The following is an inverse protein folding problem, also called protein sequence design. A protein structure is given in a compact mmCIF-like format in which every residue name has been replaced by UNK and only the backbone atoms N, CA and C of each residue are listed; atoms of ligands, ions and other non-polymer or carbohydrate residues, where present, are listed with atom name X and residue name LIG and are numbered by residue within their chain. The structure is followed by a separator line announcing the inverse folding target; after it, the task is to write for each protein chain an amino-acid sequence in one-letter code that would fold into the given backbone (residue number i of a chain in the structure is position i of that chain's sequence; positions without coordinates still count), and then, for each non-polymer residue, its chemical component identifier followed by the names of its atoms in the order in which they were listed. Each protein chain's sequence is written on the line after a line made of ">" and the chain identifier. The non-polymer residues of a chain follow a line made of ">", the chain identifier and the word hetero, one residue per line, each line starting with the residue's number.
data_IF_149217001570
#
_entry.id   IF_149217001570
#
_cell.length_a   1.000
_cell.length_b   1.000
_cell.length_c   1.000
_cell.angle_alpha   90.00
_cell.angle_beta   90.00
_cell.angle_gamma   90.00
#
_symmetry.space_group_name_H-M   'P 1'
#
loop_
_entity.id
_entity.type
_entity.pdbx_description
1 polymer ?
#
# COMPACT_ATOMS: atom_id res chain seq x y z
N UNK A 1 -53.53 28.12 25.24
CA UNK A 1 -53.17 27.39 24.21
C UNK A 1 -51.69 26.52 24.50
N UNK A 2 -52.81 25.67 24.97
CA UNK A 2 -52.44 23.78 24.38
C UNK A 2 -50.97 24.06 23.48
N UNK A 3 -50.31 22.83 23.79
CA UNK A 3 -50.97 21.55 25.06
C UNK A 3 -49.14 20.57 24.76
N UNK A 4 -48.74 19.78 25.96
CA UNK A 4 -49.33 18.36 25.87
C UNK A 4 -48.23 17.43 25.13
N UNK A 5 -46.93 17.05 26.14
CA UNK A 5 -46.46 15.98 26.58
C UNK A 5 -46.25 14.84 25.15
N UNK A 6 -44.80 14.24 25.54
CA UNK A 6 -45.07 12.91 25.63
C UNK A 6 -43.78 11.89 25.88
N UNK A 7 -43.34 11.44 26.95
CA UNK A 7 -42.09 9.99 27.39
C UNK A 7 -43.17 8.69 26.49
N UNK A 8 -42.40 7.78 25.79
CA UNK A 8 -42.83 6.44 25.68
C UNK A 8 -41.54 5.79 24.42
N UNK A 9 -40.51 4.41 24.62
CA UNK A 9 -41.06 3.63 25.46
C UNK A 9 -39.44 3.01 25.17
N UNK A 10 -39.26 2.48 25.99
CA UNK A 10 -38.03 0.58 25.76
C UNK A 10 -38.56 0.22 24.92
N UNK A 11 -37.42 -1.05 24.18
CA UNK A 11 -37.12 -2.08 23.95
C UNK A 11 -35.82 -2.72 24.06
N UNK A 12 -35.21 -3.83 24.64
CA UNK A 12 -34.36 -4.60 24.94
C UNK A 12 -35.02 -6.17 24.04
N UNK A 13 -34.25 -6.96 23.30
CA UNK A 13 -34.69 -8.54 23.58
C UNK A 13 -33.35 -8.81 22.32
N UNK A 14 -32.48 -9.15 22.68
CA UNK A 14 -31.76 -11.10 23.18
C UNK A 14 -33.19 -11.87 21.91
N UNK A 15 -32.24 -13.07 21.29
CA UNK A 15 -32.58 -13.79 20.94
C UNK A 15 -31.80 -15.46 21.16
N UNK A 16 -33.04 -16.40 21.63
CA UNK A 16 -32.32 -17.43 22.58
C UNK A 16 -31.91 -18.80 21.37
N UNK A 17 -31.10 -19.71 21.87
CA UNK A 17 -31.09 -20.70 20.72
C UNK A 17 -32.41 -21.83 20.91
N UNK A 18 -32.36 -22.82 19.91
CA UNK A 18 -32.85 -24.10 19.74
C UNK A 18 -33.12 -24.80 18.53
N UNK A 19 -32.83 -26.10 18.73
CA UNK A 19 -32.83 -27.10 17.41
C UNK A 19 -32.14 -28.09 17.02
N UNK A 20 -32.14 -28.92 17.99
CA UNK A 20 -31.12 -30.37 17.45
C UNK A 20 -32.30 -31.11 16.38
N UNK A 21 -31.61 -31.82 15.03
CA UNK A 21 -32.41 -32.64 14.56
C UNK A 21 -31.09 -33.97 13.94
N UNK A 22 -31.96 -35.35 14.09
CA UNK A 22 -30.65 -36.57 13.71
C UNK A 22 -31.19 -36.47 12.12
N UNK A 23 -30.25 -37.31 11.07
CA UNK A 23 -30.14 -37.54 9.84
C UNK A 23 -29.30 -38.23 9.44
N UNK A 24 -29.91 -39.58 9.43
CA UNK A 24 -29.29 -40.69 8.92
C UNK A 24 -27.88 -40.50 7.84
N UNK A 25 -26.88 -40.95 8.13
CA UNK A 25 -25.85 -41.92 6.77
C UNK A 25 -26.55 -42.39 5.35
N UNK A 26 -26.45 -41.34 4.59
CA UNK A 26 -26.36 -42.45 3.08
C UNK A 26 -24.47 -42.30 2.85
N UNK A 27 -24.31 -43.63 2.37
CA UNK A 27 -23.14 -43.71 1.76
C UNK A 27 -23.53 -44.10 0.26
N UNK A 28 -23.01 -43.08 -0.54
CA UNK A 28 -23.34 -43.40 -2.16
C UNK A 28 -21.78 -43.41 -2.98
N UNK A 29 -21.58 -44.16 -3.18
CA UNK A 29 -20.36 -44.78 -4.05
C UNK A 29 -20.80 -44.12 -5.49
N UNK A 30 -19.43 -43.21 -5.51
CA UNK A 30 -19.28 -42.03 -6.74
C UNK A 30 -18.52 -43.37 -7.86
N UNK A 31 -18.79 -43.89 -9.14
CA UNK A 31 -18.00 -44.73 -10.05
C UNK A 31 -17.25 -43.12 -10.11
N UNK A 32 -15.48 -43.48 -10.67
CA UNK A 32 -15.09 -42.67 -11.24
C UNK A 32 -15.61 -42.38 -12.81
N UNK A 33 -16.13 -41.39 -13.01
CA UNK A 33 -16.19 -40.63 -14.47
C UNK A 33 -15.21 -39.79 -15.07
N UNK A 34 -14.15 -41.10 -15.59
CA UNK A 34 -13.39 -39.96 -16.49
C UNK A 34 -13.97 -39.74 -17.76
N UNK A 35 -13.09 -38.19 -17.40
CA UNK A 35 -13.62 -36.94 -18.29
C UNK A 35 -13.11 -36.99 -19.35
N UNK A 36 -13.08 -37.28 -20.48
CA UNK A 36 -12.00 -37.33 -21.18
C UNK A 36 -12.40 -35.74 -22.39
N UNK A 37 -11.89 -34.37 -21.64
CA UNK A 37 -11.84 -33.49 -22.52
C UNK A 37 -10.74 -33.21 -23.70
N UNK A 38 -11.81 -33.28 -25.08
CA UNK A 38 -11.63 -32.83 -26.29
C UNK A 38 -12.04 -31.72 -26.59
N UNK A 39 -11.18 -30.85 -26.99
CA UNK A 39 -11.27 -29.40 -27.36
C UNK A 39 -11.14 -28.29 -26.48
N UNK A 40 -9.99 -27.14 -26.20
CA UNK A 40 -9.98 -26.64 -25.91
C UNK A 40 -9.53 -25.35 -27.13
N UNK A 41 -10.70 -24.79 -27.56
CA UNK A 41 -10.33 -23.13 -27.91
C UNK A 41 -9.70 -22.03 -27.39
N UNK A 42 -8.39 -21.96 -27.55
CA UNK A 42 -7.61 -20.88 -26.88
C UNK A 42 -7.42 -20.08 -28.03
N UNK A 43 -7.83 -18.79 -28.06
CA UNK A 43 -7.25 -17.46 -29.42
C UNK A 43 -6.36 -16.86 -28.14
N UNK A 44 -5.03 -16.85 -28.85
CA UNK A 44 -4.22 -15.32 -28.01
C UNK A 44 -4.33 -14.45 -29.46
N UNK A 45 -4.43 -13.31 -29.24
CA UNK A 45 -4.77 -12.20 -30.25
C UNK A 45 -3.14 -11.58 -30.13
N UNK A 46 -2.11 -11.16 -30.32
CA UNK A 46 -0.86 -10.43 -30.00
C UNK A 46 -1.04 -8.99 -30.95
N UNK A 47 -0.48 -7.84 -30.54
CA UNK A 47 -0.42 -6.62 -31.52
C UNK A 47 1.06 -5.90 -30.60
N UNK A 48 1.79 -5.65 -30.83
CA UNK A 48 2.97 -5.31 -30.57
C UNK A 48 3.66 -6.33 -28.97
N UNK A 49 3.97 -5.76 -28.70
CA UNK A 49 4.88 -6.74 -27.20
C UNK A 49 3.61 -6.71 -26.40
N UNK A 50 2.43 -6.98 -26.48
CA UNK A 50 1.31 -7.43 -25.31
C UNK A 50 0.67 -8.33 -26.17
N UNK A 51 0.27 -9.16 -25.57
CA UNK A 51 -0.81 -10.68 -26.02
C UNK A 51 -1.76 -10.55 -24.99
N UNK A 52 -2.93 -10.59 -25.81
CA UNK A 52 -4.60 -11.07 -24.78
C UNK A 52 -4.85 -12.41 -25.41
N UNK A 53 -5.13 -13.23 -24.15
CA UNK A 53 -5.12 -14.61 -24.57
C UNK A 53 -6.09 -14.97 -23.61
N UNK A 54 -7.43 -15.37 -24.45
CA UNK A 54 -8.89 -15.58 -24.43
C UNK A 54 -9.07 -17.16 -24.32
N UNK A 55 -9.63 -18.03 -23.38
CA UNK A 55 -9.60 -19.30 -23.22
C UNK A 55 -11.52 -19.39 -23.33
N UNK A 56 -12.03 -20.16 -24.02
CA UNK A 56 -13.23 -20.52 -24.34
C UNK A 56 -13.58 -21.81 -24.15
N UNK A 57 -14.31 -22.69 -23.13
CA UNK A 57 -14.85 -24.14 -23.07
C UNK A 57 -16.37 -23.79 -23.10
N UNK A 58 -16.30 -24.55 -24.83
CA UNK A 58 -16.98 -24.99 -25.12
C UNK A 58 -17.41 -26.29 -24.75
N UNK A 59 -18.32 -26.21 -23.51
CA UNK A 59 -18.61 -27.74 -23.34
C UNK A 59 -20.52 -27.57 -23.98
N UNK A 60 -21.07 -28.75 -24.68
CA UNK A 60 -22.46 -28.80 -24.52
C UNK A 60 -22.91 -29.10 -23.64
N UNK A 61 -23.57 -28.64 -22.66
CA UNK A 61 -24.54 -29.33 -21.46
C UNK A 61 -25.92 -29.81 -22.14
N UNK A 62 -25.86 -31.27 -22.09
CA UNK A 62 -27.56 -32.27 -22.19
C UNK A 62 -28.08 -31.07 -21.64
N UNK A 63 -29.43 -31.21 -22.12
CA UNK A 63 -30.66 -30.46 -21.44
C UNK A 63 -31.27 -31.65 -20.53
N UNK A 64 -30.53 -32.27 -18.92
CA UNK A 64 -31.82 -32.39 -18.52
C UNK A 64 -30.71 -32.54 -17.11
N UNK A 65 -30.09 -31.62 -16.46
CA UNK A 65 -30.28 -31.87 -14.96
C UNK A 65 -29.85 -30.71 -14.30
N UNK A 66 -30.87 -30.36 -13.42
CA UNK A 66 -30.87 -29.07 -12.33
C UNK A 66 -29.68 -28.37 -11.57
N UNK A 67 -28.88 -28.29 -11.93
CA UNK A 67 -27.57 -27.95 -11.49
C UNK A 67 -27.94 -26.06 -11.20
N UNK A 68 -27.62 -25.02 -10.62
CA UNK A 68 -28.11 -23.89 -10.38
C UNK A 68 -26.45 -22.79 -11.05
N UNK A 69 -26.61 -22.01 -11.89
CA UNK A 69 -25.68 -21.28 -12.33
C UNK A 69 -24.79 -20.45 -11.74
N UNK A 70 -23.81 -20.88 -12.42
CA UNK A 70 -22.41 -20.09 -12.20
C UNK A 70 -22.41 -18.67 -13.09
N UNK A 71 -22.30 -17.97 -12.10
CA UNK A 71 -21.98 -16.12 -13.30
C UNK A 71 -20.30 -15.91 -13.39
N UNK A 72 -19.97 -15.97 -14.21
CA UNK A 72 -19.16 -15.34 -14.84
C UNK A 72 -17.80 -14.67 -13.83
N UNK A 73 -16.89 -15.23 -13.53
CA UNK A 73 -15.39 -14.39 -12.32
C UNK A 73 -14.74 -14.17 -13.52
N UNK A 74 -14.14 -13.11 -14.21
CA UNK A 74 -12.77 -12.79 -14.63
C UNK A 74 -11.53 -12.95 -13.78
N UNK A 75 -10.62 -13.32 -13.98
CA UNK A 75 -9.52 -13.75 -13.20
C UNK A 75 -8.58 -13.47 -14.27
N UNK A 76 -8.27 -11.94 -14.06
CA UNK A 76 -6.76 -11.61 -14.62
C UNK A 76 -5.67 -11.91 -14.05
N UNK A 77 -4.70 -12.84 -14.57
CA UNK A 77 -3.63 -13.03 -13.68
C UNK A 77 -2.17 -12.83 -14.96
N UNK A 78 -1.19 -12.00 -14.78
CA UNK A 78 -0.15 -11.71 -15.48
C UNK A 78 0.54 -12.69 -15.12
N UNK A 79 1.09 -13.69 -15.49
CA UNK A 79 2.12 -14.72 -15.61
C UNK A 79 2.25 -15.03 -16.95
N UNK A 80 3.55 -13.97 -17.71
CA UNK A 80 3.89 -14.26 -19.03
C UNK A 80 4.48 -15.48 -18.59
N UNK A 81 4.61 -16.80 -19.33
CA UNK A 81 4.97 -17.75 -20.01
C UNK A 81 6.56 -16.81 -21.26
N UNK A 82 8.28 -17.32 -20.44
CA UNK A 82 8.99 -17.04 -21.24
C UNK A 82 8.88 -18.02 -22.24
N UNK A 83 8.04 -18.10 -23.31
CA UNK A 83 8.36 -19.28 -24.52
C UNK A 83 9.70 -19.00 -24.94
N UNK A 84 10.61 -19.99 -24.92
CA UNK A 84 11.76 -20.11 -25.50
C UNK A 84 11.35 -20.39 -26.84
N UNK A 85 11.01 -20.32 -28.09
CA UNK A 85 11.28 -20.70 -28.90
C UNK A 85 12.28 -21.09 -29.33
N UNK A 86 13.07 -22.41 -29.61
CA UNK A 86 13.82 -22.84 -30.62
C UNK A 86 14.48 -22.52 -31.63
N UNK A 87 15.64 -21.89 -31.60
CA UNK A 87 16.38 -21.25 -32.68
C UNK A 87 15.66 -21.87 -34.36
N UNK A 88 14.79 -21.69 -35.09
CA UNK A 88 14.75 -22.00 -36.33
C UNK A 88 15.75 -21.72 -37.32
N UNK A 89 16.59 -22.14 -37.50
CA UNK A 89 17.28 -21.64 -38.44
C UNK A 89 16.58 -20.71 -39.66
N UNK A 90 16.90 -19.72 -39.57
CA UNK A 90 16.10 -18.92 -41.40
C UNK A 90 17.19 -19.31 -42.56
N UNK A 91 17.16 -20.66 -42.97
CA UNK A 91 17.35 -21.03 -44.01
C UNK A 91 16.74 -20.19 -45.28
N UNK A 92 17.06 -18.99 -45.85
CA UNK A 92 16.49 -17.94 -47.19
C UNK A 92 15.66 -19.16 -47.68
N UNK A 93 14.73 -18.40 -48.07
CA UNK A 93 14.02 -18.41 -49.36
C UNK A 93 13.39 -17.03 -49.69
N UNK A 94 13.81 -15.93 -50.35
CA UNK A 94 13.25 -14.82 -50.93
C UNK A 94 12.25 -15.06 -51.66
N UNK A 95 10.39 -15.28 -50.91
CA UNK A 95 9.61 -15.17 -51.38
C UNK A 95 8.75 -14.89 -50.67
N UNK A 96 8.15 -13.65 -51.31
CA UNK A 96 7.15 -12.64 -50.34
C UNK A 96 5.57 -13.21 -51.15
N UNK A 97 4.81 -14.08 -50.07
CA UNK A 97 4.07 -14.81 -50.36
C UNK A 97 3.14 -15.42 -49.13
N UNK A 98 1.93 -15.07 -48.75
CA UNK A 98 1.40 -15.84 -48.24
C UNK A 98 1.64 -17.57 -47.95
N UNK A 99 2.67 -17.94 -47.21
CA UNK A 99 2.59 -19.62 -46.96
C UNK A 99 1.56 -20.47 -45.96
N UNK A 100 0.63 -20.77 -46.12
CA UNK A 100 -0.38 -21.81 -45.61
C UNK A 100 0.58 -22.45 -44.44
N UNK A 101 0.87 -22.24 -43.39
CA UNK A 101 1.28 -22.88 -42.04
C UNK A 101 0.33 -24.20 -41.95
N UNK A 102 0.70 -25.80 -42.58
CA UNK A 102 0.38 -27.00 -41.56
C UNK A 102 -0.06 -26.94 -40.52
N UNK A 103 -1.54 -27.09 -40.42
CA UNK A 103 -2.16 -27.37 -39.04
C UNK A 103 -1.50 -29.08 -38.08
N UNK A 104 -0.22 -28.80 -37.61
CA UNK A 104 0.35 -29.95 -36.47
C UNK A 104 1.64 -29.52 -36.26
N UNK A 105 1.59 -29.89 -34.66
CA UNK A 105 2.39 -30.21 -34.33
C UNK A 105 2.73 -28.86 -33.68
N UNK A 106 2.33 -27.83 -32.66
CA UNK A 106 3.22 -27.24 -31.63
C UNK A 106 1.85 -28.40 -30.37
N UNK A 107 2.57 -29.17 -29.87
CA UNK A 107 2.99 -29.63 -28.26
C UNK A 107 3.15 -28.93 -27.48
N UNK A 108 2.12 -28.50 -26.75
CA UNK A 108 2.58 -27.57 -25.17
C UNK A 108 2.34 -28.48 -24.61
N UNK A 109 3.44 -29.32 -23.97
CA UNK A 109 4.12 -29.70 -23.10
C UNK A 109 3.54 -28.91 -21.50
N UNK A 110 2.34 -28.97 -21.38
CA UNK A 110 1.86 -28.54 -19.99
C UNK A 110 2.57 -29.24 -19.05
N UNK A 111 3.94 -29.59 -18.84
CA UNK A 111 4.40 -29.85 -17.09
C UNK A 111 3.97 -29.12 -15.80
N UNK A 112 2.20 -29.65 -15.66
CA UNK A 112 1.56 -30.08 -14.52
C UNK A 112 2.80 -30.73 -13.52
N UNK A 113 3.52 -29.86 -12.90
CA UNK A 113 4.56 -30.45 -12.22
C UNK A 113 4.01 -29.93 -10.67
N UNK A 114 3.09 -30.54 -10.16
CA UNK A 114 2.65 -30.32 -8.81
C UNK A 114 1.61 -30.30 -8.62
N UNK A 115 0.41 -30.87 -7.93
CA UNK A 115 0.06 -30.89 -6.24
C UNK A 115 0.58 -29.63 -5.68
N UNK A 116 0.15 -28.01 -5.94
CA UNK A 116 0.44 -26.61 -5.73
C UNK A 116 0.42 -26.99 -4.32
N UNK A 117 1.36 -27.68 -3.22
CA UNK A 117 1.67 -27.32 -2.07
C UNK A 117 1.67 -25.26 -2.29
N UNK A 118 0.98 -24.73 -1.61
CA UNK A 118 1.14 -23.28 -1.09
C UNK A 118 2.24 -23.48 -0.71
N UNK A 119 3.64 -22.83 -1.09
CA UNK A 119 4.70 -22.84 -0.15
C UNK A 119 4.48 -22.10 0.64
N UNK A 120 4.79 -21.76 1.47
CA UNK A 120 4.63 -20.65 2.57
C UNK A 120 6.03 -20.04 3.26
N UNK A 121 6.32 -19.53 2.04
CA UNK A 121 7.48 -18.52 2.14
C UNK A 121 7.50 -17.07 2.98
N UNK A 122 7.88 -17.02 3.87
CA UNK A 122 7.37 -15.57 4.74
C UNK A 122 7.72 -14.17 4.39
N UNK A 123 9.26 -14.47 3.83
CA UNK A 123 9.69 -13.25 2.94
C UNK A 123 8.88 -12.73 2.04
N UNK A 124 8.59 -13.90 1.18
CA UNK A 124 7.47 -13.22 -0.07
C UNK A 124 6.37 -12.66 0.52
N UNK A 125 5.38 -13.31 1.44
CA UNK A 125 4.55 -12.74 2.11
C UNK A 125 4.51 -11.51 2.76
N UNK A 126 5.97 -11.22 3.64
CA UNK A 126 6.57 -9.70 4.44
C UNK A 126 6.37 -8.66 2.74
N UNK A 127 6.90 -9.26 2.08
CA UNK A 127 7.14 -7.97 1.19
C UNK A 127 5.66 -7.73 0.61
N UNK A 128 4.79 -8.94 0.10
CA UNK A 128 2.99 -8.20 0.10
C UNK A 128 2.77 -7.36 1.22
N UNK A 129 3.12 -7.76 2.29
CA UNK A 129 2.31 -7.12 3.44
C UNK A 129 2.79 -6.10 3.81
N UNK A 130 3.99 -5.50 3.22
CA UNK A 130 4.73 -4.62 3.15
C UNK A 130 4.24 -3.43 2.04
N UNK A 131 3.64 -3.99 1.19
CA UNK A 131 3.67 -3.43 -0.36
C UNK A 131 1.93 -3.01 -0.27
N UNK A 132 1.16 -3.32 0.32
CA UNK A 132 -0.18 -3.33 0.49
C UNK A 132 -0.23 -2.19 1.99
N UNK A 133 1.01 -1.99 2.73
CA UNK A 133 0.98 -1.36 4.08
C UNK A 133 0.66 0.55 3.71
N UNK A 134 0.04 1.18 4.32
CA UNK A 134 -0.38 2.75 4.15
C UNK A 134 -0.02 3.28 5.42
N UNK A 135 1.01 4.41 5.26
CA UNK A 135 2.07 5.02 6.31
C UNK A 135 1.16 6.61 5.81
N UNK A 136 0.74 6.80 6.90
CA UNK A 136 0.32 8.49 6.85
C UNK A 136 1.94 9.52 6.74
N UNK A 137 1.31 10.42 6.21
CA UNK A 137 2.36 11.44 5.42
C UNK A 137 2.43 12.35 6.99
N UNK A 138 3.40 12.91 7.29
CA UNK A 138 3.61 14.25 8.35
C UNK A 138 2.91 14.89 8.30
N UNK A 139 1.72 15.43 9.16
CA UNK A 139 1.34 16.53 9.00
C UNK A 139 2.17 17.72 9.86
N UNK A 140 2.50 18.45 9.19
CA UNK A 140 3.33 19.49 10.10
C UNK A 140 3.01 21.16 10.49
N UNK A 141 3.24 20.56 12.08
CA UNK A 141 3.06 22.04 13.09
C UNK A 141 4.43 22.47 13.09
N UNK A 142 4.15 24.05 12.91
CA UNK A 142 5.45 24.76 13.24
C UNK A 142 4.44 26.18 14.32
N UNK A 143 5.77 26.31 14.75
CA UNK A 143 5.35 27.93 15.46
C UNK A 143 7.00 28.88 15.33
N UNK A 144 6.68 30.10 14.80
CA UNK A 144 5.46 30.79 14.26
C UNK A 144 4.51 30.33 13.55
N UNK A 145 2.89 30.02 13.49
CA UNK A 145 1.97 29.32 12.62
C UNK A 145 2.22 29.36 10.76
N UNK A 146 1.93 28.15 10.28
CA UNK A 146 2.27 28.28 8.80
C UNK A 146 1.85 30.01 8.01
N UNK A 147 2.40 30.61 7.31
CA UNK A 147 2.00 31.45 6.62
C UNK A 147 2.30 33.15 7.31
N UNK A 148 3.10 32.80 8.45
CA UNK A 148 3.61 34.04 9.07
C UNK A 148 5.12 33.71 9.15
N UNK A 149 5.73 34.91 8.99
CA UNK A 149 7.20 34.98 8.75
C UNK A 149 8.10 34.46 10.11
N UNK A 150 9.12 33.84 9.51
CA UNK A 150 10.19 33.33 10.68
C UNK A 150 11.29 34.56 10.71
N UNK A 151 11.32 35.46 11.90
CA UNK A 151 12.36 36.07 11.32
C UNK A 151 13.51 35.50 11.59
N UNK A 152 15.05 36.34 10.87
CA UNK A 152 16.40 35.86 10.67
C UNK A 152 16.69 36.33 12.32
N UNK A 153 17.26 35.15 13.13
CA UNK A 153 18.12 34.94 14.60
C UNK A 153 17.03 34.49 15.38
N UNK A 154 15.79 34.52 14.92
CA UNK A 154 14.99 33.81 16.04
C UNK A 154 14.35 32.44 15.69
N UNK A 155 14.55 31.94 16.96
CA UNK A 155 14.24 30.66 16.66
C UNK A 155 12.66 29.85 16.32
N UNK A 156 12.76 29.19 15.76
CA UNK A 156 11.52 28.38 15.13
C UNK A 156 11.21 26.95 15.31
N UNK A 157 10.17 26.72 15.70
CA UNK A 157 10.07 25.00 16.44
C UNK A 157 9.04 24.66 15.47
N UNK A 158 9.62 23.04 15.04
CA UNK A 158 8.54 22.41 14.08
C UNK A 158 7.92 21.20 15.11
N UNK A 159 6.93 20.45 14.17
CA UNK A 159 6.61 19.23 14.45
C UNK A 159 5.57 18.41 13.95
N UNK A 160 6.06 17.08 14.08
CA UNK A 160 4.73 16.47 13.76
C UNK A 160 3.81 16.01 14.41
N UNK A 161 1.95 15.91 14.21
CA UNK A 161 1.40 15.72 15.17
C UNK A 161 1.40 14.19 15.87
N UNK A 162 1.41 13.97 17.11
CA UNK A 162 1.56 13.08 17.88
C UNK A 162 0.32 11.78 17.82
N UNK A 163 -0.41 12.37 17.12
CA UNK A 163 -1.51 11.58 17.16
C UNK A 163 -1.24 10.17 16.01
N UNK A 164 -0.82 11.03 15.09
CA UNK A 164 -0.09 9.73 14.20
C UNK A 164 1.52 9.15 14.41
N UNK A 165 2.06 9.49 15.38
CA UNK A 165 3.44 9.13 15.88
C UNK A 165 3.34 7.52 16.14
N UNK A 166 2.72 6.34 15.84
CA UNK A 166 2.83 4.96 16.71
C UNK A 166 2.67 4.00 15.40
N UNK A 167 3.00 2.59 15.88
CA UNK A 167 3.25 1.63 15.03
C UNK A 167 2.31 1.24 14.04
N UNK A 168 2.34 1.06 12.50
CA UNK A 168 1.66 0.72 11.47
C UNK A 168 1.87 -0.70 10.92
N UNK A 169 0.38 -1.78 11.41
CA UNK A 169 1.10 -2.94 10.83
C UNK A 169 -0.21 -3.62 9.96
N UNK A 170 0.51 -4.18 9.37
CA UNK A 170 -0.37 -5.28 7.63
C UNK A 170 -0.26 -6.41 7.77
N UNK A 171 -0.88 -7.12 7.47
CA UNK A 171 -0.71 -8.58 7.46
C UNK A 171 -1.32 -9.34 6.13
N UNK A 172 -0.25 -9.95 5.60
CA UNK A 172 -0.83 -11.31 4.60
C UNK A 172 -0.08 -12.87 4.80
N UNK A 173 -1.65 -13.36 4.24
CA UNK A 173 -2.06 -14.66 4.86
C UNK A 173 -2.00 -15.48 4.03
N UNK A 174 -2.03 -16.77 3.94
CA UNK A 174 -1.90 -17.94 3.44
C UNK A 174 -2.19 -19.30 4.00
N UNK A 175 -3.19 -20.12 3.38
CA UNK A 175 -4.13 -21.47 3.99
C UNK A 175 -2.63 -22.12 4.95
N UNK A 176 -1.85 -22.07 4.52
CA UNK A 176 -0.10 -22.68 5.57
C UNK A 176 0.40 -21.61 6.63
N UNK A 177 -0.20 -19.92 7.03
CA UNK A 177 0.07 -19.56 7.92
C UNK A 177 0.02 -17.63 7.52
N UNK A 178 0.42 -17.02 8.29
CA UNK A 178 0.28 -15.91 8.12
C UNK A 178 1.89 -14.87 8.52
N UNK A 179 1.65 -13.98 7.84
CA UNK A 179 2.92 -12.69 8.40
C UNK A 179 2.60 -11.43 8.65
N UNK A 180 2.70 -11.02 9.57
CA UNK A 180 2.72 -9.47 10.35
C UNK A 180 4.11 -8.72 9.61
N UNK A 181 3.48 -7.69 9.21
CA UNK A 181 4.82 -6.44 9.10
C UNK A 181 4.36 -6.02 9.85
N UNK A 182 4.96 -4.81 10.62
CA UNK A 182 5.40 -3.73 11.21
C UNK A 182 5.97 -2.29 11.04
N UNK A 183 5.68 -1.34 10.82
CA UNK A 183 6.56 -0.29 10.53
C UNK A 183 6.34 0.68 12.03
N UNK A 184 7.41 0.75 12.80
CA UNK A 184 7.85 1.79 13.48
C UNK A 184 8.05 3.42 13.87
N UNK A 185 7.65 4.37 14.00
CA UNK A 185 8.52 5.29 13.61
C UNK A 185 10.01 5.61 14.41
N UNK A 186 10.56 6.09 13.76
CA UNK A 186 12.30 6.02 14.40
C UNK A 186 12.43 7.32 14.84
N UNK A 187 12.17 8.40 13.70
CA UNK A 187 12.92 9.45 13.79
C UNK A 187 12.32 10.43 12.54
N UNK A 188 12.33 11.55 12.56
CA UNK A 188 11.78 12.89 11.73
C UNK A 188 12.95 13.37 11.59
N UNK A 189 13.39 13.60 10.37
CA UNK A 189 14.48 14.46 9.36
C UNK A 189 13.95 15.70 9.16
N UNK A 190 13.82 16.71 9.25
CA UNK A 190 13.56 17.93 8.41
C UNK A 190 14.80 18.59 7.35
N UNK A 191 14.18 18.80 6.55
CA UNK A 191 15.12 19.86 6.03
C UNK A 191 14.39 21.02 5.70
N UNK A 192 15.36 22.05 6.38
CA UNK A 192 14.48 23.76 6.51
C UNK A 192 14.78 24.63 5.22
N UNK A 193 15.25 23.99 3.91
CA UNK A 193 15.20 24.64 2.72
C UNK A 193 16.23 26.05 2.45
N UNK A 194 17.24 25.89 3.78
CA UNK A 194 18.06 27.15 3.64
C UNK A 194 19.45 26.47 3.45
N UNK A 195 19.75 24.65 3.39
CA UNK A 195 20.61 23.89 3.24
C UNK A 195 21.11 23.49 4.57
N UNK A 196 19.90 23.08 5.96
CA UNK A 196 20.55 22.36 6.71
C UNK A 196 19.44 21.33 7.72
N UNK A 197 20.00 20.48 8.10
CA UNK A 197 18.94 19.54 8.21
C UNK A 197 19.05 19.08 9.89
N UNK A 198 17.26 19.49 10.56
CA UNK A 198 17.76 19.29 11.62
C UNK A 198 16.59 17.25 12.18
N UNK A 199 17.54 16.81 13.07
CA UNK A 199 16.98 15.34 13.37
C UNK A 199 16.30 15.35 14.63
N UNK A 200 15.41 14.79 14.96
CA UNK A 200 14.50 14.57 15.69
C UNK A 200 13.95 13.01 15.87
N UNK A 201 14.40 12.06 17.53
CA UNK A 201 14.10 11.43 17.62
C UNK A 201 12.77 10.72 17.69
N UNK A 202 11.95 12.31 17.86
CA UNK A 202 10.37 11.96 17.67
C UNK A 202 9.85 12.89 17.26
N UNK A 203 8.35 12.67 17.50
CA UNK A 203 7.36 14.13 16.74
C UNK A 203 7.89 14.98 16.94
N UNK A 204 8.31 15.72 17.84
CA UNK A 204 8.95 17.20 18.10
C UNK A 204 7.92 17.73 19.63
N UNK A 205 8.12 18.64 19.95
CA UNK A 205 6.99 19.43 20.69
C UNK A 205 6.29 20.55 20.50
N UNK A 206 4.97 19.94 20.65
CA UNK A 206 3.97 21.04 20.32
C UNK A 206 4.47 22.25 21.27
N UNK A 207 4.49 23.46 20.58
CA UNK A 207 4.46 24.94 21.36
C UNK A 207 3.40 25.00 22.43
N UNK A 208 3.62 25.51 23.44
CA UNK A 208 2.77 26.53 23.90
C UNK A 208 3.76 27.18 25.32
N UNK A 209 3.00 28.14 25.61
CA UNK A 209 3.45 28.89 26.48
C UNK A 209 4.16 28.05 28.14
N UNK A 210 3.82 27.08 28.06
CA UNK A 210 4.23 26.56 29.40
C UNK A 210 5.72 25.92 29.00
N UNK A 211 5.59 25.36 27.61
CA UNK A 211 7.46 25.15 27.19
C UNK A 211 7.98 25.94 26.68
N UNK A 212 7.56 27.10 26.36
CA UNK A 212 8.72 28.06 26.18
C UNK A 212 9.60 28.67 26.35
N UNK A 213 10.94 28.63 25.76
CA UNK A 213 11.91 29.40 26.16
C UNK A 213 12.57 30.25 25.07
N UNK A 214 13.80 30.89 25.33
CA UNK A 214 14.23 31.80 24.37
C UNK A 214 15.71 30.88 23.50
N UNK A 215 15.69 30.39 24.15
CA UNK A 215 16.40 29.03 23.25
C UNK A 215 16.24 27.88 22.40
N UNK A 216 14.83 28.24 22.19
CA UNK A 216 14.13 27.71 21.04
C UNK A 216 13.61 26.38 21.33
N UNK A 217 12.79 25.43 20.49
CA UNK A 217 12.23 24.00 20.70
C UNK A 217 13.24 23.42 21.38
N UNK A 218 12.78 22.07 22.42
CA UNK A 218 13.58 20.96 23.00
C UNK A 218 14.31 19.72 21.97
N UNK A 219 13.35 20.18 21.32
CA UNK A 219 13.52 19.03 20.26
C UNK A 219 14.39 19.52 18.95
N UNK A 220 12.95 19.74 18.35
CA UNK A 220 12.96 19.96 17.03
C UNK A 220 12.78 21.55 16.83
N UNK A 221 13.68 21.96 16.57
CA UNK A 221 14.00 23.40 16.69
C UNK A 221 14.80 23.97 15.50
N UNK A 222 14.74 25.29 14.38
CA UNK A 222 15.78 25.81 13.74
C UNK A 222 15.66 27.72 14.04
N UNK A 223 16.81 27.52 13.78
CA UNK A 223 17.03 29.01 13.30
C UNK A 223 17.56 29.92 12.18
N UNK A 224 17.06 30.00 11.35
CA UNK A 224 17.61 30.74 9.65
C UNK A 224 18.31 32.29 10.72
N UNK A 225 20.07 32.43 9.77
CA UNK A 225 20.61 33.02 9.87
C UNK A 225 20.77 34.13 8.92
N UNK A 226 20.08 33.84 7.80
CA UNK A 226 20.15 34.62 6.58
C UNK A 226 18.78 34.72 5.82
N UNK A 227 18.74 35.76 5.04
CA UNK A 227 17.48 35.90 4.29
C UNK A 227 18.16 34.57 3.10
N UNK A 228 16.50 33.98 3.02
CA UNK A 228 16.63 33.23 1.58
C UNK A 228 16.58 34.30 -0.33
N UNK A 229 17.21 33.44 -0.92
CA UNK A 229 17.69 34.69 -2.44
C UNK A 229 16.47 35.12 -3.14
N UNK A 230 15.62 35.40 -2.59
CA UNK A 230 14.34 36.28 -3.09
C UNK A 230 14.17 37.17 -2.00
N UNK A 231 14.99 37.37 -0.90
CA UNK A 231 14.89 38.31 0.01
C UNK A 231 13.72 38.35 1.22
N UNK A 232 13.06 39.56 1.79
CA UNK A 232 12.43 39.44 3.06
C UNK A 232 11.51 39.11 2.52
N UNK A 233 10.49 38.23 3.07
CA UNK A 233 9.53 37.62 3.07
C UNK A 233 9.56 36.73 1.85
N UNK A 234 10.16 35.84 1.09
CA UNK A 234 10.28 35.12 0.01
C UNK A 234 10.44 33.57 0.94
N UNK A 235 9.77 32.72 0.54
CA UNK A 235 9.47 31.43 1.16
C UNK A 235 10.80 29.98 0.78
N UNK A 236 10.80 29.31 1.64
CA UNK A 236 11.83 28.07 1.87
C UNK A 236 10.81 26.86 1.60
N UNK A 237 11.08 25.53 1.24
CA UNK A 237 10.65 24.81 1.34
C UNK A 237 10.91 23.98 2.90
N UNK A 238 10.03 23.51 3.51
CA UNK A 238 10.27 22.73 4.70
C UNK A 238 10.23 21.52 4.67
N UNK A 239 10.79 20.57 4.81
CA UNK A 239 10.12 19.58 4.12
C UNK A 239 10.59 18.51 6.08
N UNK A 240 9.50 17.66 5.83
CA UNK A 240 9.89 16.83 7.18
C UNK A 240 9.96 15.34 6.61
N UNK A 241 11.05 14.51 7.07
CA UNK A 241 11.01 13.32 6.46
C UNK A 241 10.95 12.19 7.41
N UNK A 242 9.89 11.29 7.61
CA UNK A 242 9.19 10.44 8.50
C UNK A 242 10.21 9.39 8.45
N UNK A 243 11.59 8.79 9.24
CA UNK A 243 11.58 7.64 8.76
C UNK A 243 10.92 6.65 9.60
N UNK A 244 11.17 5.16 8.89
CA UNK A 244 10.58 4.07 9.87
C UNK A 244 11.23 3.00 9.89
N UNK A 245 11.22 2.35 11.12
CA UNK A 245 11.92 0.94 11.21
C UNK A 245 10.98 -0.12 11.16
N UNK A 246 11.30 -1.07 9.78
CA UNK A 246 10.39 -1.88 9.40
C UNK A 246 11.12 -3.49 10.10
N UNK A 247 9.90 -3.97 10.69
CA UNK A 247 10.28 -5.74 10.38
C UNK A 247 8.78 -6.72 10.85
N UNK A 248 9.09 -8.21 10.72
CA UNK A 248 7.75 -8.56 9.99
C UNK A 248 8.03 -9.93 11.48
N UNK A 249 7.14 -10.68 11.65
CA UNK A 249 6.97 -11.84 12.54
C UNK A 249 5.82 -12.48 11.80
N UNK A 250 5.60 -13.65 11.97
CA UNK A 250 4.55 -15.30 11.62
C UNK A 250 4.38 -15.50 13.09
N UNK A 251 3.47 -16.28 13.00
CA UNK A 251 2.37 -16.42 14.24
C UNK A 251 3.17 -18.23 15.18
N UNK A 252 4.59 -18.27 13.92
CA UNK A 252 5.35 -19.37 14.31
C UNK A 252 6.58 -19.19 15.10
N UNK A 253 6.85 -17.69 15.32
CA UNK A 253 7.88 -17.35 15.79
C UNK A 253 9.11 -16.92 15.31
N UNK A 254 9.19 -17.21 13.96
CA UNK A 254 9.63 -16.34 13.26
C UNK A 254 9.95 -15.02 12.45
N UNK A 255 10.89 -14.47 12.51
CA UNK A 255 10.89 -12.77 12.03
C UNK A 255 11.96 -12.38 11.82
N UNK A 256 11.92 -10.89 11.14
CA UNK A 256 13.40 -10.25 10.70
C UNK A 256 12.73 -8.48 10.34
N UNK A 257 13.98 -8.01 10.51
CA UNK A 257 14.07 -6.42 10.01
C UNK A 257 13.92 -6.45 8.17
N UNK A 258 13.44 -5.28 7.76
CA UNK A 258 13.00 -5.09 6.26
C UNK A 258 13.48 -3.62 6.38
N UNK A 259 13.71 -3.77 4.84
CA UNK A 259 14.54 -1.94 4.97
C UNK A 259 13.53 -1.46 5.03
N UNK A 260 13.87 0.20 5.70
CA UNK A 260 13.10 0.91 6.32
C UNK A 260 12.06 1.66 5.12
N UNK A 261 11.47 1.79 5.62
CA UNK A 261 10.23 3.35 4.81
C UNK A 261 10.26 4.26 5.11
N UNK A 262 10.13 5.49 4.58
CA UNK A 262 9.86 7.15 4.72
C UNK A 262 8.87 7.36 4.11
N UNK A 263 8.28 8.54 4.71
CA UNK A 263 6.71 9.24 4.46
C UNK A 263 7.30 10.78 4.23
N UNK A 264 6.54 11.51 4.07
CA UNK A 264 7.33 13.06 3.49
C UNK A 264 6.30 14.28 3.32
N UNK A 265 6.26 15.16 4.03
CA UNK A 265 5.60 16.27 3.67
C UNK A 265 6.43 17.62 3.35
N UNK A 266 5.71 18.49 2.93
CA UNK A 266 6.09 19.35 2.47
C UNK A 266 5.15 21.02 2.54
N UNK A 267 5.66 21.88 3.53
CA UNK A 267 5.31 23.46 3.59
C UNK A 267 5.96 24.80 3.19
N UNK A 268 5.28 25.38 2.59
CA UNK A 268 6.28 26.58 2.50
C UNK A 268 6.81 27.90 3.69
N UNK A 269 6.94 28.20 4.06
CA UNK A 269 7.30 29.09 4.92
C UNK A 269 8.23 30.39 4.84
N UNK A 270 7.52 31.48 4.74
CA UNK A 270 8.32 32.98 4.64
C UNK A 270 9.39 32.96 5.59
N UNK A 271 10.44 33.92 5.11
CA UNK A 271 11.75 34.34 6.23
C UNK A 271 11.57 35.73 5.77
N UNK A 272 11.83 36.41 7.11
CA UNK A 272 12.03 37.70 6.91
C UNK A 272 13.17 37.90 7.92
N UNK A 273 13.29 39.40 7.34
CA UNK A 273 14.01 40.33 9.13
C UNK A 273 14.07 41.28 9.80
N UNK A 274 14.02 41.65 11.29
CA UNK A 274 13.26 42.85 11.44
C UNK A 274 14.36 43.95 11.92
N UNK A 275 14.05 45.44 11.01
CA UNK A 275 15.02 46.01 11.29
C UNK A 275 14.17 47.27 12.13
N UNK A 276 15.09 47.90 13.11
CA UNK A 276 14.52 49.43 13.66
C UNK A 276 15.50 50.37 13.34
N UNK A 277 14.61 51.32 13.52
CA UNK A 277 15.60 52.96 13.12
C UNK A 277 15.19 53.84 14.52
N UNK A 278 16.68 53.84 14.99
CA UNK A 278 16.49 54.71 16.20
C UNK A 278 16.81 56.05 15.79
N UNK A 279 15.48 56.85 16.32
CA UNK A 279 15.40 58.83 15.56
C UNK A 279 15.32 59.36 17.15
N UNK A 280 16.18 59.82 16.90
CA UNK A 280 16.33 60.95 18.31
C UNK A 280 15.80 62.24 17.84
N UNK A 281 14.55 62.28 18.43
CA UNK A 281 14.25 64.03 18.86
C UNK A 281 14.60 64.49 19.62
N UNK A 282 14.94 65.86 18.97
CA UNK A 282 15.57 66.77 19.89
C UNK A 282 14.64 67.88 20.23
#
# INVERSE_FOLDING_TARGET
>A
MAGGAERVLRQARRWLACGVSSGVAMLVLVPAAQAETTGFDGHASCANAFCEVKAGGSGRVPPDSGAPRAEEGEVSGESGPACAIPDVEFAQSGAEGPLEIPLGLAECAATASGTGAEVFDPAVLAEQARAVMRLPEPDIGTAPALGKPRFVNLPSWMWVEAQDWGPVSATASVSAGSVTVTAAPERVVWDTGDGHEVVCTGPGTVFSEAVFREEGSPDCGHTYTALPAGGAGATVDLVAVWEWAVSWSTTDGRGGGLEGLTTSSTVAVPVSEIHHVVTHIR
#
